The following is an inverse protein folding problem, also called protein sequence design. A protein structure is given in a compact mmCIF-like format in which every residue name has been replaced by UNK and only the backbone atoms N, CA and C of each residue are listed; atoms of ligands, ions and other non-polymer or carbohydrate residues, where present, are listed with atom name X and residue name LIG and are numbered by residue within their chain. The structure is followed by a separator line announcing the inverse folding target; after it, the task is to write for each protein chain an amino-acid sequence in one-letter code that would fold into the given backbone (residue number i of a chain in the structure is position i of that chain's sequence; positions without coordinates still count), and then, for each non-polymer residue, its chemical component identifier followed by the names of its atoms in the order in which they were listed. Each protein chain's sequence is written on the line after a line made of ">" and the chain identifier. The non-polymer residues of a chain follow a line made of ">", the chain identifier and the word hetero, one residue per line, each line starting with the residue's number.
data_IF_157023895899
#
_entry.id   IF_157023895899
#
_cell.length_a   1.000
_cell.length_b   1.000
_cell.length_c   1.000
_cell.angle_alpha   90.00
_cell.angle_beta   90.00
_cell.angle_gamma   90.00
#
_symmetry.space_group_name_H-M   'P 1'
#
loop_
_entity.id
_entity.type
_entity.pdbx_description
1 polymer ?
#
# COMPACT_ATOMS: atom_id res chain seq x y z
N UNK A 1 -12.28 0.90 23.91
CA UNK A 1 -11.92 0.99 22.16
C UNK A 1 -11.42 0.24 21.71
N UNK A 2 -12.28 -0.32 20.92
CA UNK A 2 -12.21 -1.08 19.49
C UNK A 2 -11.48 -0.30 18.59
N UNK A 3 -9.96 -0.27 18.05
CA UNK A 3 -9.35 0.33 17.11
C UNK A 3 -9.11 -1.30 15.85
N UNK A 4 -10.45 -1.06 15.01
CA UNK A 4 -10.48 -1.46 14.13
C UNK A 4 -10.06 -0.87 12.97
N UNK A 5 -8.64 -1.16 12.72
CA UNK A 5 -7.75 -1.01 11.81
C UNK A 5 -8.34 -1.39 10.39
N UNK A 6 -8.44 -0.63 9.40
CA UNK A 6 -9.06 -1.16 7.64
C UNK A 6 -7.72 -1.80 7.30
N UNK A 7 -8.25 -2.55 6.52
CA UNK A 7 -7.09 -3.53 5.60
C UNK A 7 -5.90 -2.64 4.91
N UNK A 8 -6.49 -1.40 4.57
CA UNK A 8 -5.95 -0.42 3.84
C UNK A 8 -4.32 0.29 4.97
N UNK A 9 -5.03 0.35 6.07
CA UNK A 9 -3.95 0.87 7.27
C UNK A 9 -3.09 -0.12 8.03
N UNK A 10 -3.73 -1.29 7.70
CA UNK A 10 -2.62 -2.95 8.27
C UNK A 10 -1.10 -2.56 7.01
N UNK A 11 -1.90 -2.50 5.29
CA UNK A 11 -0.65 -2.77 4.53
C UNK A 11 0.35 -1.65 4.69
N UNK A 12 -0.32 -0.42 4.96
CA UNK A 12 0.39 0.79 5.50
C UNK A 12 1.14 0.91 6.33
N UNK A 13 1.40 0.43 7.64
CA UNK A 13 1.98 -0.17 8.94
C UNK A 13 2.88 -0.90 8.61
N UNK A 14 2.23 -2.45 8.21
CA UNK A 14 3.56 -3.00 7.40
C UNK A 14 4.66 -2.65 6.59
N UNK A 15 4.16 -1.97 5.88
CA UNK A 15 4.75 -1.39 4.45
C UNK A 15 6.00 -0.53 5.33
N UNK A 16 5.26 0.04 6.12
CA UNK A 16 6.38 1.02 7.06
C UNK A 16 7.74 0.57 7.98
N UNK A 17 6.64 -0.49 8.49
CA UNK A 17 8.05 -1.54 9.03
C UNK A 17 8.75 -2.13 8.32
N UNK A 18 8.53 -2.26 7.51
CA UNK A 18 9.37 -3.10 6.74
C UNK A 18 10.31 -2.19 5.78
N UNK A 19 10.42 -1.13 6.25
CA UNK A 19 11.30 0.18 5.65
C UNK A 19 11.09 0.23 4.15
N UNK A 20 9.87 -0.51 3.63
CA UNK A 20 9.56 -0.25 1.97
C UNK A 20 9.55 0.93 1.36
N UNK A 21 10.13 1.75 0.44
CA UNK A 21 9.33 3.35 0.04
C UNK A 21 8.31 2.51 -0.69
N UNK A 22 7.32 3.70 -0.39
CA UNK A 22 6.25 3.54 -1.39
C UNK A 22 6.38 3.82 -3.56
N UNK A 23 7.89 4.35 -3.68
CA UNK A 23 8.22 4.57 -4.88
C UNK A 23 8.32 2.84 -5.39
N UNK A 24 8.99 1.73 -4.40
CA UNK A 24 9.11 0.78 -4.47
C UNK A 24 7.79 -0.19 -5.32
N UNK A 25 6.81 0.15 -4.49
CA UNK A 25 5.64 -0.55 -4.29
C UNK A 25 5.12 -0.22 -5.57
N UNK A 26 5.01 0.94 -6.11
CA UNK A 26 4.48 2.12 -6.92
C UNK A 26 4.58 1.32 -8.15
N UNK A 27 6.68 1.12 -7.92
CA UNK A 27 7.27 0.64 -9.54
C UNK A 27 6.69 -0.96 -9.79
N UNK A 28 6.64 -1.13 -8.65
CA UNK A 28 5.46 -2.97 -8.94
C UNK A 28 4.41 -3.33 -9.17
N UNK A 29 3.40 -2.42 -8.58
CA UNK A 29 2.15 -2.25 -9.06
C UNK A 29 2.18 -1.12 -10.82
N UNK A 30 3.54 -0.60 -11.42
CA UNK A 30 3.38 0.06 -12.31
C UNK A 30 2.28 0.98 -12.77
N UNK A 31 2.31 1.99 -11.44
CA UNK A 31 1.57 2.94 -11.22
C UNK A 31 2.41 4.22 -10.31
N UNK A 32 1.66 5.60 -11.16
CA UNK A 32 2.32 6.71 -10.10
C UNK A 32 2.37 6.85 -8.89
N UNK A 33 3.63 6.86 -7.79
CA UNK A 33 3.93 6.71 -6.44
C UNK A 33 2.47 7.55 -5.89
N UNK A 34 2.12 8.97 -6.55
CA UNK A 34 1.12 9.93 -6.13
C UNK A 34 0.06 8.79 -5.96
N UNK A 35 -1.00 8.28 -6.83
CA UNK A 35 -1.86 7.37 -6.37
C UNK A 35 -1.71 6.56 -5.34
N UNK A 36 -0.62 5.63 -5.21
CA UNK A 36 -0.74 5.10 -3.79
C UNK A 36 -0.78 6.08 -2.55
N UNK A 37 0.29 7.06 -2.42
CA UNK A 37 0.14 8.16 -1.64
C UNK A 37 -1.26 8.87 -1.07
N UNK A 38 -2.46 8.72 -2.52
CA UNK A 38 -3.87 9.20 -2.07
C UNK A 38 -4.55 8.48 -1.98
N UNK A 39 -4.02 6.79 -1.97
CA UNK A 39 -4.75 5.53 -1.59
C UNK A 39 -4.52 5.96 -0.33
N UNK A 40 -3.31 5.38 0.72
CA UNK A 40 -2.99 5.34 1.79
C UNK A 40 -3.44 6.86 2.94
N UNK A 41 -3.77 7.95 2.62
CA UNK A 41 -4.46 9.17 2.69
C UNK A 41 -5.83 8.73 3.06
N UNK A 42 -6.70 7.44 2.15
CA UNK A 42 -7.72 7.44 1.88
C UNK A 42 -8.60 8.63 0.56
N UNK A 43 -7.82 9.59 0.19
CA UNK A 43 -7.73 10.37 -0.74
C UNK A 43 -8.70 9.56 -2.46
N UNK A 44 -8.47 8.23 -2.86
CA UNK A 44 -8.41 7.48 -3.86
C UNK A 44 -8.37 6.04 -3.61
N UNK A 45 -9.34 5.28 -4.57
CA UNK A 45 -9.44 3.86 -4.47
C UNK A 45 -8.62 3.59 -5.99
N UNK A 46 -7.60 3.03 -5.59
CA UNK A 46 -6.75 2.95 -7.14
C UNK A 46 -7.59 1.18 -7.74
N UNK A 47 -7.22 1.08 -8.86
CA UNK A 47 -7.74 -0.46 -9.29
C UNK A 47 -7.73 -1.50 -8.38
N UNK A 48 -8.53 -2.34 -8.33
CA UNK A 48 -7.97 -3.88 -7.60
C UNK A 48 -7.08 -4.69 -7.87
N UNK A 49 -6.56 -4.23 -9.07
CA UNK A 49 -5.00 -4.53 -9.75
C UNK A 49 -4.02 -4.10 -9.42
N UNK A 50 -3.77 -2.75 -8.90
CA UNK A 50 -3.04 -1.90 -8.26
C UNK A 50 -2.84 -2.28 -6.39
N UNK A 51 -3.86 -2.56 -6.33
CA UNK A 51 -4.17 -2.93 -4.63
C UNK A 51 -3.63 -4.65 -4.56
N UNK A 52 -3.77 -5.12 -5.41
CA UNK A 52 -3.59 -6.75 -4.96
C UNK A 52 -1.47 -6.55 -5.37
N UNK A 53 -1.25 -6.00 -6.52
CA UNK A 53 -0.07 -5.42 -6.60
C UNK A 53 0.69 -4.99 -5.31
N UNK A 54 -0.06 -4.35 -4.58
CA UNK A 54 0.68 -3.69 -3.05
C UNK A 54 0.44 -5.04 -2.20
N UNK A 55 -0.14 -5.83 -2.10
CA UNK A 55 -0.46 -6.51 -1.39
C UNK A 55 0.86 -7.61 -1.76
N UNK A 56 1.29 -8.08 -2.91
CA UNK A 56 1.67 -9.02 -3.11
C UNK A 56 3.16 -8.42 -2.86
N UNK A 57 3.61 -7.23 -3.64
CA UNK A 57 4.72 -6.61 -3.01
C UNK A 57 5.49 -6.65 -1.59
N UNK A 58 4.60 -6.27 -0.77
CA UNK A 58 4.98 -6.74 0.57
C UNK A 58 4.70 -8.37 1.26
N UNK A 59 3.80 -8.27 0.91
CA UNK A 59 3.78 -9.91 1.56
C UNK A 59 5.64 -10.98 1.06
N UNK A 60 5.94 -10.60 0.23
CA UNK A 60 7.06 -10.94 -0.76
C UNK A 60 8.26 -9.87 0.16
N UNK A 61 8.17 -9.54 0.77
CA UNK A 61 9.50 -8.48 0.72
C UNK A 61 10.33 -9.31 1.94
N UNK A 62 11.23 -9.58 1.66
CA UNK A 62 12.55 -10.66 2.84
C UNK A 62 12.98 -9.25 3.20
#
# INVERSE_FOLDING_TARGET
>A
MKMQFTEKEMFKMQRQKLGIKLAEVAKYAKCDPSYLSKYEKGKYEPSPKIINAYKEYIANYQ
#
